data_IF_454300558749
#
_entry.id   IF_454300558749
#
_cell.length_a   1.000
_cell.length_b   1.000
_cell.length_c   1.000
_cell.angle_alpha   90.00
_cell.angle_beta   90.00
_cell.angle_gamma   90.00
#
_symmetry.space_group_name_H-M   'P 1'
#
loop_
_entity.id
_entity.type
_entity.pdbx_description
1 polymer ?
#
# COMPACT_ATOMS: atom_id res chain seq x y z
N UNK A 1 -61.38 -56.81 -42.66
CA UNK A 1 -59.59 -56.05 -43.34
C UNK A 1 -60.14 -54.65 -42.47
N UNK A 2 -60.97 -54.36 -41.60
CA UNK A 2 -61.39 -53.03 -40.94
C UNK A 2 -60.80 -53.03 -39.37
N UNK A 3 -61.05 -54.36 -39.08
CA UNK A 3 -61.02 -54.22 -37.45
C UNK A 3 -59.90 -54.13 -36.87
N UNK A 4 -58.60 -54.65 -37.60
CA UNK A 4 -57.26 -54.18 -36.99
C UNK A 4 -56.71 -53.09 -37.69
N UNK A 5 -56.85 -52.37 -38.01
CA UNK A 5 -56.36 -50.68 -37.96
C UNK A 5 -57.15 -49.96 -36.31
N UNK A 6 -58.44 -50.66 -35.71
CA UNK A 6 -58.47 -49.41 -34.62
C UNK A 6 -57.86 -49.84 -33.22
N UNK A 7 -57.37 -51.52 -33.46
CA UNK A 7 -56.63 -51.39 -32.21
C UNK A 7 -54.91 -51.22 -32.47
N UNK A 8 -54.29 -50.81 -33.30
CA UNK A 8 -53.12 -50.02 -33.22
C UNK A 8 -52.94 -48.77 -33.28
N UNK A 9 -54.48 -47.96 -32.95
CA UNK A 9 -54.56 -46.90 -33.10
C UNK A 9 -55.01 -46.10 -31.29
N UNK A 10 -55.08 -47.10 -30.78
CA UNK A 10 -55.64 -46.79 -29.16
C UNK A 10 -54.20 -47.56 -28.42
N UNK A 11 -53.11 -47.99 -28.47
CA UNK A 11 -51.92 -48.35 -27.97
C UNK A 11 -50.72 -47.01 -28.37
N UNK A 12 -50.81 -46.24 -29.51
CA UNK A 12 -49.93 -45.22 -29.37
C UNK A 12 -50.51 -43.96 -28.43
N UNK A 13 -51.61 -43.84 -27.91
CA UNK A 13 -51.66 -42.58 -27.17
C UNK A 13 -51.92 -42.48 -25.55
N UNK A 14 -51.38 -43.65 -25.55
CA UNK A 14 -51.03 -43.89 -23.70
C UNK A 14 -49.44 -43.68 -23.61
N UNK A 15 -48.48 -43.50 -24.14
CA UNK A 15 -47.38 -43.31 -23.87
C UNK A 15 -46.68 -41.80 -23.79
N UNK A 16 -47.19 -40.70 -23.55
CA UNK A 16 -47.25 -39.63 -23.96
C UNK A 16 -47.30 -38.71 -22.47
N UNK A 17 -47.03 -39.54 -21.59
CA UNK A 17 -46.95 -38.89 -20.17
C UNK A 17 -45.35 -38.34 -20.39
N UNK A 18 -45.41 -37.13 -20.43
CA UNK A 18 -43.97 -36.40 -20.35
C UNK A 18 -43.63 -35.91 -18.70
N UNK A 19 -42.77 -37.28 -18.29
CA UNK A 19 -41.77 -37.34 -16.82
C UNK A 19 -41.33 -35.98 -17.34
N UNK A 20 -41.88 -34.36 -16.83
CA UNK A 20 -41.29 -33.51 -16.70
C UNK A 20 -40.12 -33.84 -15.37
N UNK A 21 -38.95 -34.22 -15.60
CA UNK A 21 -37.45 -34.30 -14.95
C UNK A 21 -37.24 -32.87 -14.74
N UNK A 22 -37.99 -32.62 -13.50
CA UNK A 22 -37.36 -31.02 -13.11
C UNK A 22 -35.97 -30.78 -12.73
N UNK A 23 -34.76 -30.64 -13.76
CA UNK A 23 -33.67 -30.25 -13.80
C UNK A 23 -33.62 -28.92 -12.34
N UNK A 24 -32.50 -29.81 -11.70
CA UNK A 24 -32.45 -28.79 -10.60
C UNK A 24 -31.74 -27.54 -11.68
N UNK A 25 -32.40 -26.32 -11.49
CA UNK A 25 -31.73 -25.05 -11.58
C UNK A 25 -30.66 -25.23 -11.44
N UNK A 26 -29.41 -25.57 -11.65
CA UNK A 26 -27.64 -25.22 -11.07
C UNK A 26 -27.67 -23.63 -11.32
N UNK A 27 -28.37 -22.72 -10.04
CA UNK A 27 -27.90 -21.71 -10.64
C UNK A 27 -26.61 -21.63 -9.95
N UNK A 28 -25.84 -21.40 -11.21
CA UNK A 28 -24.61 -21.37 -11.62
C UNK A 28 -24.07 -20.14 -10.64
N UNK A 29 -23.65 -19.68 -9.83
CA UNK A 29 -23.14 -18.76 -9.34
C UNK A 29 -22.36 -17.70 -10.12
N UNK A 30 -22.59 -16.79 -10.86
CA UNK A 30 -21.59 -16.48 -11.83
C UNK A 30 -20.30 -16.52 -11.01
N UNK A 31 -19.30 -17.01 -11.10
CA UNK A 31 -18.20 -17.11 -10.50
C UNK A 31 -17.36 -15.76 -10.40
N UNK A 32 -17.25 -14.76 -9.29
CA UNK A 32 -17.00 -13.76 -9.13
C UNK A 32 -15.78 -13.33 -9.47
N UNK A 33 -15.28 -12.82 -10.53
CA UNK A 33 -13.82 -12.54 -11.04
C UNK A 33 -12.84 -12.48 -9.66
N UNK A 34 -11.87 -13.28 -9.16
CA UNK A 34 -10.83 -12.93 -8.04
C UNK A 34 -10.80 -11.12 -7.92
N UNK A 35 -11.00 -10.84 -6.31
CA UNK A 35 -10.33 -9.97 -6.12
C UNK A 35 -8.92 -9.63 -6.39
N UNK A 36 -8.86 -8.25 -7.33
CA UNK A 36 -7.46 -8.07 -8.08
C UNK A 36 -7.15 -6.92 -6.56
N UNK A 37 -5.88 -6.75 -6.43
CA UNK A 37 -5.18 -6.55 -5.23
C UNK A 37 -4.11 -5.75 -5.81
N UNK A 38 -3.24 -4.62 -6.31
CA UNK A 38 -2.27 -4.01 -6.56
C UNK A 38 -0.83 -3.52 -5.57
N UNK A 39 0.14 -3.94 -5.37
CA UNK A 39 1.44 -3.34 -4.72
C UNK A 39 2.33 -2.43 -5.47
N UNK A 40 2.71 -1.60 -4.97
CA UNK A 40 3.19 -0.76 -5.62
C UNK A 40 5.00 -0.75 -6.08
N UNK A 41 5.50 -1.37 -4.74
CA UNK A 41 6.78 -1.79 -4.59
C UNK A 41 7.85 -2.88 -4.46
N UNK A 42 8.82 -2.77 -4.16
CA UNK A 42 9.93 -4.64 -3.58
C UNK A 42 10.02 -3.42 -2.16
N UNK A 43 9.85 -2.67 -1.79
CA UNK A 43 9.70 -2.08 -0.26
C UNK A 43 9.46 -2.69 0.78
N UNK A 44 9.63 -2.84 2.08
CA UNK A 44 9.31 -3.69 3.02
C UNK A 44 7.98 -3.12 3.49
N UNK A 45 7.92 -2.09 2.96
CA UNK A 45 6.67 -0.88 3.47
C UNK A 45 5.09 -1.41 2.85
N UNK A 46 5.19 -2.93 2.02
CA UNK A 46 4.26 -3.57 1.16
C UNK A 46 4.16 -4.73 1.83
N UNK A 47 5.14 -5.42 3.03
CA UNK A 47 5.08 -6.07 3.96
C UNK A 47 4.02 -6.49 4.09
N UNK A 48 2.48 -5.78 4.63
CA UNK A 48 1.71 -6.34 5.06
C UNK A 48 0.63 -7.18 3.88
N UNK A 49 0.69 -6.93 3.08
CA UNK A 49 0.11 -7.94 1.81
C UNK A 49 0.86 -8.52 1.46
N UNK A 50 2.05 -8.92 1.48
CA UNK A 50 3.11 -10.10 1.29
C UNK A 50 3.28 -11.03 2.34
N UNK A 51 2.72 -10.29 3.84
CA UNK A 51 2.71 -11.35 4.78
C UNK A 51 1.46 -11.99 4.81
N UNK A 52 0.52 -11.65 4.45
CA UNK A 52 -0.86 -11.97 4.49
C UNK A 52 -0.96 -13.31 3.37
N UNK A 53 -0.37 -13.16 2.14
CA UNK A 53 -0.03 -14.29 0.91
C UNK A 53 1.12 -15.07 1.44
N UNK A 54 1.96 -14.80 2.13
CA UNK A 54 2.82 -15.67 2.22
C UNK A 54 2.32 -16.82 3.41
N UNK A 55 1.65 -16.09 4.43
CA UNK A 55 0.92 -16.88 5.59
C UNK A 55 -0.02 -17.60 4.71
N UNK A 56 -0.53 -17.51 3.91
CA UNK A 56 -1.90 -18.31 3.19
C UNK A 56 -3.43 -17.80 3.72
N UNK A 57 -2.98 -16.52 4.96
CA UNK A 57 -4.03 -16.30 5.29
C UNK A 57 -4.95 -15.35 4.49
N UNK A 58 -5.19 -15.02 3.15
CA UNK A 58 -5.86 -14.57 1.99
C UNK A 58 -6.68 -15.92 1.53
N UNK A 59 -5.96 -17.15 1.58
CA UNK A 59 -7.22 -18.36 0.82
C UNK A 59 -7.62 -18.53 2.57
N UNK A 60 -6.78 -18.73 3.13
CA UNK A 60 -7.61 -19.17 4.97
C UNK A 60 -8.75 -18.32 5.42
N UNK A 61 -9.34 -16.93 4.55
CA UNK A 61 -10.45 -16.10 4.94
C UNK A 61 -11.23 -16.82 3.93
N UNK A 62 -11.48 -17.54 2.86
CA UNK A 62 -11.70 -17.99 1.70
C UNK A 62 -11.71 -16.50 0.59
N UNK A 63 -10.59 -15.89 0.76
CA UNK A 63 -10.70 -15.05 -0.27
C UNK A 63 -10.03 -15.13 -1.68
N UNK A 64 -10.99 -15.17 -2.50
CA UNK A 64 -10.39 -15.43 -4.02
C UNK A 64 -9.74 -14.35 -4.14
N UNK A 65 -8.00 -13.61 -4.63
CA UNK A 65 -7.60 -12.78 -4.66
C UNK A 65 -6.25 -13.22 -5.36
N UNK A 66 -6.07 -11.85 -6.36
CA UNK A 66 -4.95 -12.14 -7.45
C UNK A 66 -4.08 -10.46 -7.33
N UNK A 67 -2.66 -11.05 -6.81
CA UNK A 67 -2.00 -9.95 -6.14
C UNK A 67 -1.11 -9.55 -6.92
N UNK A 68 -1.22 -8.50 -7.58
CA UNK A 68 -0.66 -7.74 -8.54
C UNK A 68 0.91 -6.52 -8.28
N UNK A 69 1.88 -6.87 -8.85
CA UNK A 69 3.02 -6.25 -8.97
C UNK A 69 2.79 -5.26 -10.39
N UNK A 70 2.91 -3.72 -8.97
CA UNK A 70 2.56 -2.03 -10.66
C UNK A 70 3.34 -1.21 -9.87
N UNK A 71 3.73 -0.29 -10.98
CA UNK A 71 4.45 0.47 -10.59
C UNK A 71 3.34 1.86 -10.31
N UNK A 72 3.58 2.97 -9.69
CA UNK A 72 3.13 3.98 -8.94
C UNK A 72 1.94 4.65 -10.21
N UNK A 73 2.82 5.09 -11.11
CA UNK A 73 2.46 5.48 -12.26
C UNK A 73 1.35 4.72 -13.26
N UNK A 74 1.23 3.38 -12.77
CA UNK A 74 0.13 2.43 -13.52
C UNK A 74 -0.86 2.31 -12.69
N UNK A 75 -0.63 2.02 -11.40
CA UNK A 75 -1.81 1.77 -10.26
C UNK A 75 -2.95 2.38 -9.67
N UNK A 76 -3.26 3.61 -9.53
CA UNK A 76 -3.98 4.74 -9.54
C UNK A 76 -4.73 4.69 -10.59
N UNK A 77 -4.19 5.32 -12.16
CA UNK A 77 -5.18 5.04 -13.23
C UNK A 77 -5.99 3.36 -13.22
N UNK A 78 -5.24 2.45 -13.25
CA UNK A 78 -6.04 1.29 -12.89
C UNK A 78 -7.33 1.09 -11.96
N UNK A 79 -6.94 1.38 -11.21
CA UNK A 79 -7.23 1.78 -9.66
C UNK A 79 -9.19 2.55 -10.22
N UNK A 80 -8.66 3.91 -10.65
CA UNK A 80 -9.34 4.56 -11.16
C UNK A 80 -10.76 3.76 -12.63
N UNK A 81 -10.04 3.25 -13.68
CA UNK A 81 -9.95 2.62 -14.12
C UNK A 81 -11.19 1.26 -14.15
N UNK A 82 -11.06 1.12 -12.81
CA UNK A 82 -11.83 -0.42 -12.30
C UNK A 82 -11.10 -1.68 -12.91
N UNK A 83 -9.70 -1.42 -13.47
CA UNK A 83 -8.94 -2.31 -13.51
C UNK A 83 -8.12 -3.42 -12.41
N UNK A 84 -8.23 -2.52 -11.54
CA UNK A 84 -7.91 -3.17 -9.83
C UNK A 84 -8.98 -3.05 -9.19
N UNK A 85 -8.98 -3.67 -7.99
CA UNK A 85 -10.16 -3.79 -7.21
C UNK A 85 -9.73 -2.69 -5.88
N UNK A 86 -8.23 -2.92 -5.70
CA UNK A 86 -7.56 -2.08 -4.51
C UNK A 86 -6.41 -1.94 -4.47
N UNK A 87 -5.69 -1.32 -3.86
CA UNK A 87 -4.28 -0.66 -4.05
C UNK A 87 -3.59 -0.29 -3.30
N UNK A 88 -2.16 -1.17 -2.38
CA UNK A 88 -1.72 -1.15 -1.35
C UNK A 88 -0.68 -0.31 -1.63
N UNK A 89 -0.97 1.48 -1.44
CA UNK A 89 -0.53 2.48 -1.78
C UNK A 89 -0.14 3.58 -0.82
N UNK A 90 0.81 4.41 -0.84
CA UNK A 90 1.19 5.94 -0.16
C UNK A 90 -0.24 7.02 -0.20
N UNK A 91 -0.24 7.74 0.59
CA UNK A 91 -1.11 8.54 0.69
C UNK A 91 -0.99 10.24 -0.09
N UNK A 92 -0.04 10.14 -0.41
CA UNK A 92 0.05 11.70 -1.21
C UNK A 92 -0.34 11.12 -2.84
N UNK A 93 0.09 10.36 -3.62
CA UNK A 93 -0.48 9.99 -4.67
C UNK A 93 -2.01 9.97 -4.74
N UNK A 94 -2.87 9.59 -3.31
CA UNK A 94 -4.12 9.17 -3.32
C UNK A 94 -4.95 10.38 -2.98
N UNK A 95 -4.46 11.33 -2.22
CA UNK A 95 -4.84 12.84 -1.93
C UNK A 95 -4.75 13.39 -3.16
N UNK A 96 -3.88 13.32 -4.08
CA UNK A 96 -3.65 14.14 -5.07
C UNK A 96 -4.61 13.94 -5.63
N UNK A 97 -5.18 12.85 -6.37
CA UNK A 97 -5.79 11.85 -7.12
C UNK A 97 -7.49 12.32 -6.54
N UNK A 98 -7.58 12.76 -5.49
CA UNK A 98 -8.99 13.15 -4.41
C UNK A 98 -9.31 14.44 -4.94
N UNK A 99 -8.46 15.14 -4.72
CA UNK A 99 -7.97 16.72 -4.79
C UNK A 99 -8.45 17.05 -6.22
N UNK A 100 -7.80 16.40 -7.65
CA UNK A 100 -8.63 16.62 -8.98
C UNK A 100 -10.34 15.96 -9.26
N UNK A 101 -10.66 15.81 -7.61
CA UNK A 101 -12.05 14.89 -7.93
C UNK A 101 -12.11 13.47 -8.69
N UNK A 102 -10.99 12.09 -8.44
CA UNK A 102 -11.02 11.02 -8.43
C UNK A 102 -11.28 10.55 -7.51
N UNK A 103 -12.76 9.40 -7.89
CA UNK A 103 -13.29 8.95 -6.58
C UNK A 103 -12.24 7.82 -5.89
N UNK A 104 -11.56 8.39 -5.15
CA UNK A 104 -10.34 7.36 -4.51
C UNK A 104 -10.42 7.63 -3.35
N UNK A 105 -10.56 6.79 -2.21
CA UNK A 105 -10.45 6.38 -0.81
C UNK A 105 -9.94 5.51 0.08
N UNK A 106 -8.89 5.65 1.14
CA UNK A 106 -8.24 4.26 1.57
C UNK A 106 -9.61 4.12 2.31
N UNK A 107 -9.35 2.50 2.80
CA UNK A 107 -10.19 2.19 3.35
C UNK A 107 -9.18 1.42 4.30
N UNK A 108 -8.41 1.38 4.57
CA UNK A 108 -6.85 0.96 5.72
C UNK A 108 -6.27 1.41 5.71
N UNK A 109 -5.25 1.66 7.35
CA UNK A 109 -3.99 1.94 7.47
C UNK A 109 -3.19 1.21 7.68
N UNK A 110 -1.76 1.00 7.18
CA UNK A 110 -1.09 -0.27 7.29
C UNK A 110 0.21 -0.24 8.11
N UNK A 111 1.18 1.24 7.54
CA UNK A 111 1.98 1.96 8.02
C UNK A 111 1.59 2.97 8.50
N UNK A 112 1.62 4.15 9.70
CA UNK A 112 1.20 5.69 9.35
C UNK A 112 2.35 6.31 10.40
N UNK A 113 3.61 5.72 10.20
CA UNK A 113 4.96 7.27 10.19
C UNK A 113 5.81 7.08 8.85
N UNK A 114 6.71 8.03 9.36
CA UNK A 114 7.70 7.88 8.32
C UNK A 114 8.76 6.85 8.22
N UNK A 115 8.99 6.52 7.25
CA UNK A 115 10.26 5.50 7.35
C UNK A 115 11.77 5.96 6.90
N UNK A 116 11.52 7.21 6.93
CA UNK A 116 13.08 7.71 6.37
C UNK A 116 13.98 8.25 7.65
N UNK A 117 15.38 8.09 7.59
CA UNK A 117 16.21 8.87 8.15
C UNK A 117 16.90 9.48 7.22
N UNK A 118 17.55 11.29 7.52
CA UNK A 118 17.97 12.27 6.59
C UNK A 118 19.21 11.91 7.15
N UNK A 119 20.53 11.32 5.94
CA UNK A 119 21.80 11.16 5.81
C UNK A 119 22.64 12.19 5.47
N UNK A 120 23.89 12.72 5.90
CA UNK A 120 24.88 13.38 5.18
C UNK A 120 25.78 12.59 4.61
N UNK A 121 26.67 13.31 3.83
CA UNK A 121 27.93 12.77 3.58
C UNK A 121 28.84 12.25 4.40
N UNK A 122 30.26 11.80 4.75
CA UNK A 122 31.03 11.37 5.98
C UNK A 122 31.97 12.67 6.02
N UNK A 123 32.31 13.71 5.40
CA UNK A 123 32.55 14.87 5.38
C UNK A 123 31.80 16.33 6.43
N UNK A 124 30.39 15.68 6.16
CA UNK A 124 29.31 16.77 7.05
C UNK A 124 29.33 15.70 8.36
N UNK A 125 29.72 17.06 9.25
CA UNK A 125 30.15 16.70 10.65
C UNK A 125 28.44 16.89 11.73
N UNK A 126 27.92 18.22 11.36
CA UNK A 126 26.75 18.31 12.01
C UNK A 126 26.11 19.29 11.09
N UNK A 127 24.72 19.50 11.57
CA UNK A 127 23.49 19.93 10.61
C UNK A 127 23.46 21.32 10.12
N UNK A 128 24.53 22.14 11.10
CA UNK A 128 25.13 23.22 10.57
C UNK A 128 25.82 23.51 9.08
N UNK A 129 26.69 22.32 8.80
CA UNK A 129 27.05 22.17 7.77
C UNK A 129 26.55 22.12 6.17
N UNK A 130 25.24 21.61 6.76
CA UNK A 130 24.28 21.76 5.62
C UNK A 130 24.08 22.65 4.57
N UNK A 131 24.26 24.13 5.35
CA UNK A 131 23.58 25.13 5.01
C UNK A 131 24.53 25.55 3.64
N UNK A 132 23.85 26.16 3.06
CA UNK A 132 24.39 26.11 1.16
C UNK A 132 24.88 25.32 0.09
N UNK A 133 24.71 23.63 1.11
CA UNK A 133 24.96 22.56 0.88
C UNK A 133 23.40 22.15 -0.30
N UNK A 134 23.88 21.29 -1.08
CA UNK A 134 22.78 20.70 -2.22
C UNK A 134 22.34 19.34 -1.51
N UNK A 135 20.89 19.49 -1.37
CA UNK A 135 20.15 18.26 -1.04
C UNK A 135 19.45 17.83 -2.12
N UNK A 136 19.77 15.95 -1.82
CA UNK A 136 19.01 15.40 -3.06
C UNK A 136 17.64 15.38 -2.41
N UNK A 137 16.76 15.54 -3.65
CA UNK A 137 14.98 15.41 -3.16
C UNK A 137 14.45 14.99 -4.52
N UNK A 138 13.16 14.51 -4.14
CA UNK A 138 12.40 14.54 -5.59
C UNK A 138 11.69 15.84 -6.20
N UNK A 139 10.88 15.76 -6.96
CA UNK A 139 9.89 17.03 -7.52
C UNK A 139 8.91 17.02 -6.57
N UNK A 140 8.57 18.21 -6.56
CA UNK A 140 7.10 19.13 -5.26
C UNK A 140 6.28 17.67 -5.87
N UNK A 141 5.25 17.60 -4.23
CA UNK A 141 4.35 16.85 -4.06
C UNK A 141 4.72 15.18 -3.78
N UNK A 142 5.73 15.03 -3.96
CA UNK A 142 6.06 13.54 -3.67
C UNK A 142 6.41 12.48 -2.46
N UNK A 143 6.18 12.02 -1.67
CA UNK A 143 6.61 11.52 -0.53
C UNK A 143 8.10 12.02 -0.28
N UNK A 144 9.26 11.32 -0.80
CA UNK A 144 10.18 11.96 -0.75
C UNK A 144 10.99 13.52 -0.32
N UNK A 145 10.04 14.36 -1.18
CA UNK A 145 9.98 15.62 -0.85
C UNK A 145 9.55 16.50 0.18
N UNK A 146 8.45 15.83 0.55
CA UNK A 146 7.83 15.68 2.06
C UNK A 146 8.64 15.36 2.98
N UNK A 147 9.30 14.35 2.80
CA UNK A 147 10.42 14.06 3.84
C UNK A 147 11.15 14.67 4.15
N UNK A 148 12.34 15.08 2.84
CA UNK A 148 12.80 15.98 2.53
C UNK A 148 12.77 17.25 3.53
N UNK A 149 11.70 17.95 3.47
CA UNK A 149 11.63 19.15 4.27
C UNK A 149 11.41 19.18 5.32
N UNK A 150 10.14 17.87 5.92
CA UNK A 150 10.25 17.56 7.46
C UNK A 150 11.79 17.30 8.19
N UNK A 151 12.35 16.62 7.63
CA UNK A 151 13.77 16.32 7.83
C UNK A 151 14.61 17.82 8.29
N UNK A 152 14.67 18.67 6.98
CA UNK A 152 15.28 20.05 7.59
C UNK A 152 14.61 20.71 8.58
N UNK A 153 12.85 21.04 8.62
CA UNK A 153 12.85 21.31 9.57
C UNK A 153 12.90 20.85 10.69
N UNK A 154 12.75 19.74 11.20
CA UNK A 154 13.51 19.01 12.73
C UNK A 154 14.28 19.15 12.71
N UNK A 155 15.78 19.26 12.05
CA UNK A 155 16.95 19.86 11.98
C UNK A 155 17.17 21.36 12.18
N UNK A 156 16.06 22.19 12.29
CA UNK A 156 16.02 23.90 12.46
C UNK A 156 16.52 24.33 11.26
N UNK A 157 16.40 23.58 10.12
CA UNK A 157 16.74 24.52 8.62
C UNK A 157 15.37 24.64 8.01
N UNK A 158 15.09 25.72 7.03
CA UNK A 158 14.58 25.96 6.24
C UNK A 158 14.73 25.86 4.33
N UNK A 159 14.17 25.63 3.96
CA UNK A 159 14.67 24.66 2.21
C UNK A 159 15.03 26.26 1.92
N UNK A 160 15.08 27.42 2.38
CA UNK A 160 16.22 28.74 2.00
C UNK A 160 17.53 28.31 2.35
N UNK A 161 17.96 27.96 3.59
CA UNK A 161 19.00 27.44 4.12
C UNK A 161 19.83 26.62 3.50
N UNK A 162 19.25 25.74 2.12
CA UNK A 162 19.69 24.76 1.34
C UNK A 162 19.57 25.05 -0.23
N UNK A 163 20.22 24.15 -0.70
CA UNK A 163 19.96 24.06 -2.16
C UNK A 163 19.51 22.53 -2.72
N UNK A 164 17.77 22.88 -2.66
CA UNK A 164 17.27 21.42 -3.29
C UNK A 164 16.99 21.12 -4.77
N UNK A 165 17.61 19.83 -4.85
CA UNK A 165 17.95 19.41 -6.23
C UNK A 165 17.05 18.10 -6.41
N UNK A 166 15.80 18.34 -7.37
CA UNK A 166 15.00 17.43 -7.56
C UNK A 166 15.77 16.15 -8.82
N UNK A 167 16.08 15.82 -8.03
CA UNK A 167 17.15 14.09 -8.81
C UNK A 167 15.94 13.05 -9.04
N UNK A 168 15.01 12.62 -8.25
CA UNK A 168 14.06 11.65 -8.33
C UNK A 168 13.72 10.89 -7.10
N UNK A 169 13.43 9.42 -7.18
CA UNK A 169 13.01 8.76 -6.31
C UNK A 169 13.75 8.67 -5.32
N UNK A 170 13.90 7.98 -4.20
CA UNK A 170 15.00 7.39 -3.33
C UNK A 170 15.87 6.72 -4.16
N UNK A 171 15.71 6.06 -4.73
CA UNK A 171 17.26 5.25 -4.82
C UNK A 171 18.34 6.27 -5.91
N UNK A 172 17.10 6.97 -6.82
CA UNK A 172 18.33 8.00 -7.38
C UNK A 172 19.04 9.14 -6.22
N UNK A 173 18.26 9.33 -5.60
CA UNK A 173 18.95 10.25 -4.18
C UNK A 173 20.21 9.68 -3.58
N UNK A 174 20.41 8.24 -3.24
CA UNK A 174 21.31 7.41 -2.68
C UNK A 174 22.48 7.56 -3.62
N UNK A 175 21.96 6.87 -5.47
CA UNK A 175 23.36 6.73 -5.97
C UNK A 175 23.90 8.05 -6.18
N UNK A 176 23.08 9.60 -5.87
CA UNK A 176 23.77 10.26 -6.14
C UNK A 176 24.25 11.39 -5.04
N UNK A 177 23.97 11.20 -3.36
CA UNK A 177 25.01 10.72 -2.87
C UNK A 177 26.41 10.31 -2.47
N UNK A 178 26.42 9.05 -3.24
CA UNK A 178 27.26 7.95 -3.71
C UNK A 178 28.41 8.70 -4.30
N UNK A 179 27.91 9.50 -5.71
CA UNK A 179 28.20 10.08 -6.81
C UNK A 179 28.91 11.40 -6.28
N UNK A 180 28.65 11.84 -4.82
CA UNK A 180 29.07 13.44 -4.37
C UNK A 180 28.23 14.57 -4.76
N UNK A 181 26.81 14.45 -5.82
CA UNK A 181 26.36 15.03 -6.55
C UNK A 181 25.77 15.94 -5.89
N UNK A 182 24.98 15.01 -4.44
CA UNK A 182 24.72 16.08 -3.12
C UNK A 182 25.15 15.51 -1.94
N UNK A 183 25.04 16.91 -0.75
CA UNK A 183 25.31 16.29 0.13
C UNK A 183 24.96 15.64 1.40
N UNK A 184 23.07 15.71 0.92
CA UNK A 184 22.91 15.08 2.13
C UNK A 184 21.31 14.62 1.01
N UNK A 185 20.49 13.73 1.68
CA UNK A 185 18.81 13.44 1.49
C UNK A 185 18.39 12.43 2.33
N UNK A 186 17.00 12.27 1.99
CA UNK A 186 16.92 10.85 2.93
C UNK A 186 16.89 9.20 2.27
N UNK A 187 17.19 8.68 3.15
CA UNK A 187 16.76 6.82 2.91
C UNK A 187 16.09 6.31 3.80
N UNK A 188 15.30 4.90 3.48
CA UNK A 188 14.82 4.44 4.47
C UNK A 188 15.76 2.83 4.04
N UNK A 189 15.71 1.65 5.08
CA UNK A 189 16.23 1.04 5.02
C UNK A 189 15.39 -0.55 3.44
N UNK A 190 16.32 -1.28 2.38
CA UNK A 190 18.10 -1.50 3.45
C UNK A 190 19.14 -1.00 2.99
N UNK A 191 18.37 0.60 1.64
CA UNK A 191 19.65 1.43 1.52
C UNK A 191 20.31 1.90 2.47
N UNK A 192 19.42 2.50 3.67
CA UNK A 192 20.16 3.45 4.97
C UNK A 192 21.28 2.62 5.38
N UNK A 193 21.13 1.63 5.49
CA UNK A 193 22.47 0.54 6.02
C UNK A 193 23.51 0.40 5.15
N UNK A 194 23.04 0.49 3.90
CA UNK A 194 24.13 0.71 3.29
C UNK A 194 25.21 2.09 3.24
N UNK A 195 24.27 2.95 3.24
CA UNK A 195 25.00 4.18 3.70
C UNK A 195 25.92 4.35 4.86
N UNK A 196 25.29 3.92 5.84
CA UNK A 196 26.17 3.97 7.48
C UNK A 196 26.80 3.18 7.47
N UNK A 197 27.16 1.91 6.75
CA UNK A 197 28.02 1.06 6.64
C UNK A 197 29.41 2.13 5.62
N UNK A 198 29.14 2.77 4.53
CA UNK A 198 30.02 3.50 3.66
C UNK A 198 30.66 5.41 4.48
N UNK A 199 30.06 4.78 5.95
CA UNK A 199 30.42 6.24 6.93
C UNK A 199 29.27 7.57 6.81
N UNK A 200 28.17 7.21 6.52
CA UNK A 200 27.36 8.33 5.92
C UNK A 200 26.57 8.17 7.33
N UNK A 201 26.44 9.89 7.97
CA UNK A 201 25.84 9.70 8.86
C UNK A 201 24.43 10.09 8.85
N UNK A 202 23.73 9.47 10.14
CA UNK A 202 21.94 9.68 10.05
C UNK A 202 22.30 10.74 11.05
N UNK A 203 21.55 12.21 10.47
CA UNK A 203 21.33 13.48 11.46
C UNK A 203 19.99 13.53 11.90
N UNK A 204 18.81 13.01 11.17
CA UNK A 204 17.55 12.92 11.72
C UNK A 204 16.90 11.65 11.62
N UNK A 205 16.11 10.98 12.39
CA UNK A 205 14.66 9.88 12.18
C UNK A 205 13.63 10.35 12.18
N UNK A 206 13.13 9.93 10.92
CA UNK A 206 11.06 10.60 10.81
C UNK A 206 10.56 9.47 11.56
N UNK A 207 11.09 8.51 11.98
CA UNK A 207 10.16 7.26 12.64
C UNK A 207 8.78 8.15 13.64
N UNK A 208 9.06 9.25 13.96
CA UNK A 208 8.14 9.76 14.85
C UNK A 208 7.48 10.48 14.24
N UNK A 209 7.55 11.17 13.47
CA UNK A 209 6.60 11.90 12.45
C UNK A 209 5.13 11.07 11.44
N UNK A 210 4.12 11.45 12.70
CA UNK A 210 3.03 11.06 11.90
C UNK A 210 2.40 11.39 10.02
N UNK A 211 2.35 9.94 9.10
CA UNK A 211 2.52 10.35 8.13
C UNK A 211 1.81 9.06 7.71
N UNK A 212 0.39 8.93 6.29
CA UNK A 212 -0.51 7.63 6.57
C UNK A 212 0.86 7.40 4.96
N UNK A 213 1.32 6.28 5.78
CA UNK A 213 2.77 5.90 4.90
C UNK A 213 1.82 4.71 3.87
N UNK A 214 1.72 3.95 4.25
CA UNK A 214 0.81 2.89 3.32
C UNK A 214 -0.78 2.58 3.50
N UNK A 215 -1.24 2.60 3.15
CA UNK A 215 -2.77 1.83 3.57
C UNK A 215 -3.48 1.22 2.35
N UNK A 216 -5.01 0.38 2.45
CA UNK A 216 -5.41 -0.12 1.28
C UNK A 216 -6.66 0.94 0.52
N UNK A 217 -6.72 1.45 -0.67
CA UNK A 217 -7.45 2.05 -1.44
C UNK A 217 -8.35 1.36 -2.40
N UNK A 218 -9.20 2.26 -2.23
CA UNK A 218 -10.44 1.63 -3.33
C UNK A 218 -10.90 2.61 -4.10
N UNK A 219 -11.43 3.11 -5.44
CA UNK A 219 -12.67 3.34 -5.81
C UNK A 219 -13.66 3.42 -4.61
N UNK A 220 -14.29 4.94 -3.98
CA UNK A 220 -14.92 4.71 -3.60
C UNK A 220 -16.59 4.47 -3.64
N UNK A 221 -16.92 4.89 -5.21
CA UNK A 221 -18.62 4.20 -5.81
C UNK A 221 -18.23 2.83 -5.70
N UNK A 222 -17.44 2.19 -5.46
CA UNK A 222 -17.65 0.38 -5.39
C UNK A 222 -17.65 0.05 -3.91
N UNK A 223 -17.43 0.66 -3.21
CA UNK A 223 -17.09 0.07 -1.87
C UNK A 223 -18.56 -0.75 -1.41
N UNK A 224 -19.65 -0.71 -1.38
CA UNK A 224 -20.86 -1.57 -1.26
C UNK A 224 -20.42 -2.70 -2.03
N UNK A 225 -20.34 -2.84 -3.63
CA UNK A 225 -19.94 -4.39 -4.06
C UNK A 225 -18.57 -4.93 -3.59
N UNK A 226 -17.84 -4.10 -3.27
CA UNK A 226 -16.36 -4.60 -3.10
C UNK A 226 -16.14 -5.31 -1.12
N UNK A 227 -16.98 -4.39 -0.44
CA UNK A 227 -16.94 -4.50 1.18
C UNK A 227 -17.12 -5.77 2.17
N UNK A 228 -17.61 -6.78 0.98
CA UNK A 228 -17.26 -8.41 2.18
C UNK A 228 -16.02 -8.52 1.56
N UNK A 229 -15.59 -8.85 0.33
CA UNK A 229 -14.22 -9.00 -0.11
C UNK A 229 -13.29 -8.51 0.75
N UNK A 230 -13.28 -7.11 0.68
CA UNK A 230 -12.58 -6.04 1.51
C UNK A 230 -12.85 -6.66 3.24
N UNK A 231 -13.45 -7.08 3.79
CA UNK A 231 -13.52 -7.53 4.96
C UNK A 231 -12.41 -9.00 5.32
N UNK A 232 -12.53 -9.65 4.29
CA UNK A 232 -11.78 -11.03 4.71
C UNK A 232 -10.60 -10.16 4.30
N UNK A 233 -10.10 -9.68 2.82
CA UNK A 233 -8.69 -8.80 2.72
C UNK A 233 -8.13 -8.28 4.15
N UNK A 234 -8.82 -7.02 4.98
CA UNK A 234 -8.65 -7.19 6.06
C UNK A 234 -8.11 -7.88 7.06
N UNK A 235 -8.85 -8.67 7.29
CA UNK A 235 -8.71 -9.84 8.04
C UNK A 235 -7.10 -10.78 7.83
N UNK A 236 -7.21 -11.25 6.77
CA UNK A 236 -5.64 -11.99 6.27
C UNK A 236 -4.88 -10.74 6.46
N UNK A 237 -4.59 -9.24 6.18
CA UNK A 237 -3.75 -8.51 6.38
C UNK A 237 -3.73 -8.33 7.77
N UNK A 238 -4.35 -8.41 8.86
CA UNK A 238 -4.12 -8.49 10.03
C UNK A 238 -3.36 -9.65 10.42
N UNK A 239 -3.82 -10.99 9.95
CA UNK A 239 -3.30 -11.84 10.46
C UNK A 239 -1.62 -12.25 10.16
N UNK A 240 -1.45 -11.48 8.26
CA UNK A 240 -0.06 -11.30 8.20
C UNK A 240 1.05 -10.57 8.68
N UNK A 241 0.32 -8.95 9.61
CA UNK A 241 0.85 -8.50 10.44
C UNK A 241 0.88 -8.95 11.87
N UNK A 242 0.17 -9.52 12.53
CA UNK A 242 0.62 -10.79 13.71
C UNK A 242 1.57 -11.40 13.52
N UNK A 243 1.73 -12.47 12.51
CA UNK A 243 2.64 -12.84 11.86
C UNK A 243 3.81 -12.92 11.89
N UNK A 244 3.86 -11.21 11.43
CA UNK A 244 5.37 -10.42 10.96
C UNK A 244 5.55 -10.08 12.34
N UNK A 245 5.23 -9.55 13.61
CA UNK A 245 5.58 -9.60 15.15
C UNK A 245 5.63 -10.81 15.85
N UNK A 246 5.39 -11.73 15.63
CA UNK A 246 5.15 -13.30 16.28
C UNK A 246 6.46 -13.98 15.87
N UNK A 247 6.94 -13.98 14.39
CA UNK A 247 7.80 -14.85 14.17
C UNK A 247 9.04 -14.08 12.76
N UNK A 248 9.81 -13.95 13.64
CA UNK A 248 10.95 -12.78 13.00
C UNK A 248 11.60 -13.71 11.79
N UNK A 249 11.42 -14.72 12.07
CA UNK A 249 12.23 -16.28 11.22
C UNK A 249 12.07 -16.24 9.74
N UNK A 250 10.42 -16.16 9.81
CA UNK A 250 9.38 -15.83 8.75
C UNK A 250 9.29 -14.70 8.17
N UNK A 251 9.53 -13.61 9.12
CA UNK A 251 8.95 -11.82 8.15
C UNK A 251 10.63 -12.36 7.55
N UNK A 252 11.70 -12.35 7.97
CA UNK A 252 13.02 -12.46 7.45
C UNK A 252 13.02 -13.12 5.88
N UNK A 253 12.18 -14.08 6.17
CA UNK A 253 12.25 -14.72 4.74
C UNK A 253 11.55 -14.15 3.81
N UNK A 254 10.56 -13.43 4.26
CA UNK A 254 9.21 -13.20 3.59
C UNK A 254 10.02 -11.41 2.67
N UNK A 255 10.69 -10.39 3.66
CA UNK A 255 11.21 -9.45 3.51
C UNK A 255 12.20 -9.75 2.28
N UNK A 256 13.16 -10.94 3.04
CA UNK A 256 14.02 -11.31 1.62
C UNK A 256 13.69 -11.90 0.05
N UNK A 257 12.78 -12.70 -0.12
CA UNK A 257 11.75 -13.16 -0.74
C UNK A 257 11.60 -11.85 -1.64
N UNK A 258 10.95 -11.00 -1.39
CA UNK A 258 10.27 -9.55 -2.41
C UNK A 258 11.51 -8.22 -2.42
N UNK A 259 12.42 -8.09 -1.51
CA UNK A 259 13.25 -7.43 -1.93
C UNK A 259 14.62 -7.81 -2.33
N UNK A 260 14.81 -8.68 -3.04
CA UNK A 260 15.90 -9.83 -3.61
C UNK A 260 17.22 -9.57 -2.76
N UNK A 261 16.88 -9.28 -1.24
CA UNK A 261 18.28 -8.71 -0.24
C UNK A 261 18.62 -10.47 0.22
N UNK A 262 20.01 -10.57 0.80
CA UNK A 262 20.34 -11.55 1.06
C UNK A 262 21.29 -11.84 2.22
N UNK A 263 22.12 -10.31 2.45
CA UNK A 263 22.35 -9.76 3.42
C UNK A 263 22.09 -10.50 4.97
N UNK A 264 22.79 -11.12 5.65
CA UNK A 264 22.17 -11.64 6.82
C UNK A 264 21.19 -10.19 7.78
N UNK A 265 22.53 -9.30 7.84
CA UNK A 265 23.19 -8.26 8.97
C UNK A 265 21.77 -7.34 8.05
N UNK A 266 21.27 -7.01 7.20
CA UNK A 266 20.82 -6.27 6.06
C UNK A 266 19.37 -6.42 6.39
N UNK A 267 19.14 -7.86 6.50
CA UNK A 267 17.51 -8.34 6.68
C UNK A 267 17.44 -8.46 8.24
N UNK A 268 17.81 -8.83 8.77
CA UNK A 268 17.67 -8.27 10.80
C UNK A 268 17.85 -7.15 10.58
N UNK A 269 18.45 -6.11 10.33
CA UNK A 269 18.44 -4.85 11.02
C UNK A 269 17.00 -4.27 10.52
N UNK A 270 16.71 -4.37 9.05
CA UNK A 270 15.72 -4.32 8.29
C UNK A 270 14.18 -4.67 8.97
N UNK A 271 14.27 -5.81 9.29
CA UNK A 271 13.11 -6.70 9.90
C UNK A 271 12.74 -5.43 11.26
N UNK A 272 13.87 -5.43 12.58
CA UNK A 272 14.27 -4.50 13.83
C UNK A 272 13.59 -3.15 13.19
N UNK A 273 13.80 -2.12 12.02
CA UNK A 273 13.27 -1.24 11.85
C UNK A 273 11.95 -1.06 10.93
N UNK A 274 11.56 -1.65 10.74
CA UNK A 274 9.90 -1.96 10.39
C UNK A 274 9.45 -2.69 11.86
N UNK A 275 9.79 -2.63 12.56
CA UNK A 275 9.10 -3.05 13.65
C UNK A 275 8.77 -2.33 14.54
N UNK A 276 9.84 -1.10 14.61
CA UNK A 276 10.17 -0.26 15.27
C UNK A 276 8.75 0.81 14.66
N UNK A 277 8.98 1.02 13.31
CA UNK A 277 8.25 1.87 12.09
C UNK A 277 6.69 1.51 12.66
N UNK A 278 6.36 0.21 13.43
CA UNK A 278 5.06 -0.32 13.62
C UNK A 278 4.00 0.02 12.34
N UNK A 279 3.89 -1.38 11.85
CA UNK A 279 2.47 -1.88 11.17
C UNK A 279 1.68 -2.36 12.17
N UNK A 280 0.47 -1.91 11.64
CA UNK A 280 -0.98 -1.01 12.50
C UNK A 280 -1.61 -2.59 12.33
N UNK A 281 -1.82 -3.40 13.75
CA UNK A 281 -2.76 -4.36 13.68
C UNK A 281 -4.57 -3.70 13.99
N UNK A 282 -4.57 -2.87 13.97
CA UNK A 282 -5.86 -1.84 14.39
C UNK A 282 -6.28 -1.79 12.88
N UNK A 283 -5.26 -1.46 11.75
CA UNK A 283 -5.84 -1.35 10.43
C UNK A 283 -5.82 0.41 10.18
N UNK A 284 -6.09 1.30 11.44
CA UNK A 284 -6.88 2.45 11.42
C UNK A 284 -5.85 3.07 10.50
N UNK A 285 -6.44 4.38 9.81
CA UNK A 285 -5.56 5.33 9.34
C UNK A 285 -5.61 6.17 10.18
N UNK A 286 -4.04 6.97 9.71
CA UNK A 286 -3.17 8.14 10.96
C UNK A 286 -4.49 9.49 10.18
N UNK A 287 -5.23 9.89 10.60
CA UNK A 287 -5.73 11.24 10.23
C UNK A 287 -4.85 12.83 10.66
N UNK A 288 -4.21 11.98 11.68
CA UNK A 288 -2.30 13.58 11.98
C UNK A 288 -2.10 13.27 10.34
N UNK A 289 -1.77 11.99 9.97
CA UNK A 289 -1.02 11.76 9.07
C UNK A 289 -1.28 12.56 7.65
N UNK A 290 -2.42 11.86 7.29
CA UNK A 290 -3.50 12.91 6.11
C UNK A 290 -3.53 13.82 6.45
N UNK A 291 -3.26 14.89 7.41
CA UNK A 291 -3.55 15.92 7.53
C UNK A 291 -2.09 16.80 7.83
N UNK A 292 -0.85 16.10 7.52
CA UNK A 292 0.18 16.85 7.32
C UNK A 292 0.52 16.53 6.10
N UNK A 293 0.37 15.89 5.20
CA UNK A 293 0.13 15.60 3.61
C UNK A 293 -0.93 16.65 3.32
N UNK A 294 -1.83 17.32 3.47
CA UNK A 294 -2.74 18.00 3.02
C UNK A 294 -1.79 19.49 3.19
N UNK A 295 -1.29 19.61 4.64
CA UNK A 295 -0.89 20.75 4.86
C UNK A 295 0.70 21.22 3.90
N UNK A 296 1.36 20.22 3.58
CA UNK A 296 2.19 20.00 2.71
C UNK A 296 1.69 20.50 0.79
N UNK A 297 0.90 19.58 1.03
CA UNK A 297 -0.24 19.60 -0.62
C UNK A 297 -0.29 20.91 -0.98
N UNK A 298 -1.37 21.56 0.10
CA UNK A 298 -1.24 23.10 -0.01
C UNK A 298 -0.43 23.92 -0.55
N UNK A 299 0.46 24.05 -0.63
CA UNK A 299 1.70 24.79 -1.28
C UNK A 299 1.22 24.71 -2.88
N UNK A 300 1.12 23.94 -3.26
CA UNK A 300 1.07 23.44 -4.29
C UNK A 300 -0.33 23.05 -5.29
N UNK A 301 -1.44 22.82 -4.51
CA UNK A 301 -2.47 22.23 -4.65
C UNK A 301 -3.87 22.99 -3.85
N UNK A 302 -4.31 24.48 -4.24
CA UNK A 302 -4.91 25.69 -3.28
C UNK A 302 -6.43 24.74 -2.69
N UNK A 303 -6.80 23.56 -3.54
CA UNK A 303 -8.28 22.53 -3.03
C UNK A 303 -7.26 22.22 -1.55
N UNK A 304 -6.61 21.81 -1.23
CA UNK A 304 -5.57 21.19 -0.13
C UNK A 304 -5.89 21.46 1.03
N UNK A 305 -5.71 23.44 0.58
CA UNK A 305 -6.18 24.00 1.78
C UNK A 305 -7.89 24.11 3.08
N UNK A 306 -8.20 23.84 2.29
CA UNK A 306 -9.80 23.52 2.23
C UNK A 306 -10.72 21.90 2.75
N UNK A 307 -9.20 21.25 2.54
CA UNK A 307 -10.32 19.84 2.72
C UNK A 307 -9.70 19.34 4.24
N UNK A 308 -10.38 18.33 4.27
CA UNK A 308 -10.25 17.76 5.94
C UNK A 308 -10.35 16.59 5.59
N UNK A 309 -9.09 15.61 6.51
CA UNK A 309 -8.63 14.43 6.35
C UNK A 309 -9.70 13.39 6.26
N UNK A 310 -10.62 13.44 6.96
CA UNK A 310 -12.15 12.58 7.20
C UNK A 310 -12.75 12.56 5.74
N UNK A 311 -11.89 13.34 4.66
CA UNK A 311 -13.06 12.96 3.16
C UNK A 311 -12.02 12.31 2.16
N UNK A 312 -11.05 11.42 2.84
CA UNK A 312 -9.55 11.15 1.92
C UNK A 312 -9.68 9.62 2.83
N UNK A 313 -10.82 9.31 3.12
CA UNK A 313 -10.85 7.79 4.12
C UNK A 313 -12.42 7.09 4.36
N UNK A 314 -12.77 6.23 4.17
CA UNK A 314 -13.56 5.44 4.86
C UNK A 314 -13.30 3.80 5.81
N UNK A 315 -13.51 4.28 7.26
CA UNK A 315 -12.99 3.46 8.24
C UNK A 315 -14.12 2.69 8.74
N UNK A 316 -15.25 2.44 8.00
CA UNK A 316 -16.07 1.49 8.36
C UNK A 316 -15.65 0.22 8.48
N UNK A 317 -15.20 -0.44 7.30
CA UNK A 317 -14.74 -1.52 7.39
C UNK A 317 -13.62 -2.21 8.54
N UNK A 318 -12.47 -0.92 8.74
CA UNK A 318 -11.64 -1.15 9.75
C UNK A 318 -12.66 -1.64 11.01
N UNK A 319 -13.30 -0.43 11.64
CA UNK A 319 -14.17 -0.45 12.79
C UNK A 319 -14.91 -2.27 12.38
N UNK A 320 -15.70 -2.47 11.77
CA UNK A 320 -15.74 -3.58 11.78
C UNK A 320 -15.33 -5.11 11.69
N UNK A 321 -13.96 -4.82 11.37
CA UNK A 321 -13.18 -5.90 11.61
C UNK A 321 -12.43 -5.46 12.78
N UNK A 322 -12.30 -4.80 13.66
CA UNK A 322 -11.95 -4.56 14.86
C UNK A 322 -13.13 -4.99 16.12
N UNK A 323 -14.19 -4.82 15.77
CA UNK A 323 -15.29 -5.18 16.75
C UNK A 323 -15.65 -6.57 16.72
N UNK A 324 -15.05 -7.33 15.45
CA UNK A 324 -15.22 -8.94 15.38
C UNK A 324 -14.03 -9.66 15.80
N UNK A 325 -14.03 -9.02 17.26
CA UNK A 325 -13.01 -10.41 17.99
C UNK A 325 -13.55 -11.75 18.82
#
# INVERSE_FOLDING_TARGET
MKETKRVFQACLLLLGTMIAIARPAYVSAAATRPLRVAYLSTSATMLSLWMAKETGAIVKEGLDAEILSMTSSVAIPALIASEVDAVEVSAAPVLTASLRGYDVVFVAGLLNTMIWNFYGRPEIKNVEQLKGKVIGTDRPATPVAYGTLVALKKMGLSPKDVQLFAIGSGPQVIAALYAGQVMGGIASPPASFQLERAGYRSFMSLLDVPYQNVGIVIKHSRFDELKDRLVLLLRALRTGIDRYYSDKNFAIKVISKYNKETDPDALDKSYEFYRRAGFRRDLMISEPGVQGILDFLSETIPEAKKAKPSQFFDDRLVKQVNDSK
#
